data_IF_842888072582
#
_entry.id   IF_842888072582
#
_cell.length_a   1.000
_cell.length_b   1.000
_cell.length_c   1.000
_cell.angle_alpha   90.00
_cell.angle_beta   90.00
_cell.angle_gamma   90.00
#
_symmetry.space_group_name_H-M   'P 1'
#
loop_
_entity.id
_entity.type
_entity.pdbx_description
1 polymer ?
#
# COMPACT_ATOMS: atom_id res chain seq x y z
N UNK A 1 -19.39 10.91 20.64
CA UNK A 1 -19.04 10.42 19.38
C UNK A 1 -19.18 9.05 19.88
N UNK A 2 -19.76 7.67 19.21
CA UNK A 2 -19.00 6.32 19.72
C UNK A 2 -17.66 6.08 19.14
N UNK A 3 -17.07 6.16 20.42
CA UNK A 3 -15.27 5.62 19.91
C UNK A 3 -15.19 4.96 19.27
N UNK A 4 -14.17 4.97 18.52
CA UNK A 4 -13.46 4.15 17.47
C UNK A 4 -13.23 2.64 17.92
N UNK A 5 -14.24 1.75 17.51
CA UNK A 5 -14.26 0.03 18.01
C UNK A 5 -13.35 -0.86 17.97
N UNK A 6 -11.96 0.32 16.71
CA UNK A 6 -10.76 -0.28 16.51
C UNK A 6 -9.87 0.71 15.91
N UNK A 7 -9.14 0.84 16.60
CA UNK A 7 -7.76 1.75 16.29
C UNK A 7 -6.48 1.13 16.18
N UNK A 8 -5.55 0.71 14.96
CA UNK A 8 -4.38 0.42 14.80
C UNK A 8 -3.08 1.31 14.24
N UNK A 9 -2.45 1.33 14.61
CA UNK A 9 -0.95 2.36 13.81
C UNK A 9 0.03 1.41 14.15
N UNK A 10 0.72 1.53 13.08
CA UNK A 10 2.46 0.51 12.71
C UNK A 10 3.40 1.92 12.39
N UNK A 11 4.66 1.82 13.26
CA UNK A 11 5.64 2.52 13.21
C UNK A 11 6.65 2.32 11.76
N UNK A 12 5.91 3.51 10.75
CA UNK A 12 6.57 3.19 9.33
C UNK A 12 7.35 4.21 9.22
N UNK A 13 8.77 4.29 8.70
CA UNK A 13 9.26 5.41 8.62
C UNK A 13 9.35 6.03 7.10
N UNK A 14 8.50 7.24 6.87
CA UNK A 14 8.59 7.61 5.24
C UNK A 14 9.65 7.53 4.55
N UNK A 15 9.84 6.90 3.20
CA UNK A 15 10.96 6.73 2.33
C UNK A 15 10.58 7.43 1.02
N UNK A 16 9.87 8.82 0.48
CA UNK A 16 10.16 9.02 -0.49
C UNK A 16 10.48 8.07 -1.87
N UNK A 17 10.06 8.32 -2.99
CA UNK A 17 10.20 7.91 -4.62
C UNK A 17 11.45 8.44 -5.16
N UNK A 18 12.53 8.46 -5.51
CA UNK A 18 13.59 8.98 -5.88
C UNK A 18 13.22 9.71 -7.57
N UNK A 19 12.32 8.93 -7.65
CA UNK A 19 11.97 9.37 -9.37
C UNK A 19 10.27 9.06 -9.31
N UNK A 20 9.83 9.91 -10.60
CA UNK A 20 8.05 9.61 -10.81
C UNK A 20 7.77 7.82 -10.76
N UNK A 21 8.60 6.69 -11.09
CA UNK A 21 8.33 5.65 -11.47
C UNK A 21 8.80 4.62 -10.27
N UNK A 22 9.56 4.84 -9.33
CA UNK A 22 10.17 3.98 -8.30
C UNK A 22 9.00 4.12 -7.11
N UNK A 23 7.34 3.93 -7.23
CA UNK A 23 6.69 4.20 -6.02
C UNK A 23 6.99 2.83 -5.28
N UNK A 24 6.87 1.50 -6.10
CA UNK A 24 6.47 0.52 -5.96
C UNK A 24 8.28 0.18 -5.03
N UNK A 25 9.34 0.30 -5.43
CA UNK A 25 10.66 0.09 -4.44
C UNK A 25 10.40 0.90 -3.47
N UNK A 26 9.79 2.43 -3.04
CA UNK A 26 9.81 2.89 -1.97
C UNK A 26 8.91 2.57 -0.98
N UNK A 27 7.37 1.99 -1.38
CA UNK A 27 6.66 1.68 -0.80
C UNK A 27 7.22 0.43 -0.22
N UNK A 28 8.07 -0.78 -0.69
CA UNK A 28 7.92 -2.36 -0.45
C UNK A 28 9.49 -1.61 0.84
N UNK A 29 10.15 -0.72 0.48
CA UNK A 29 11.12 0.28 1.50
C UNK A 29 10.42 0.50 2.94
N UNK A 30 9.70 1.19 2.58
CA UNK A 30 8.96 1.13 4.26
C UNK A 30 8.39 0.05 4.71
N UNK A 31 7.86 -1.05 4.16
CA UNK A 31 7.82 -2.44 4.98
C UNK A 31 8.90 -2.83 5.33
N UNK A 32 10.10 -2.64 4.72
CA UNK A 32 11.25 -3.58 5.67
C UNK A 32 11.49 -2.87 6.02
N UNK A 33 11.64 -1.42 6.22
CA UNK A 33 12.46 -0.06 7.09
C UNK A 33 13.75 -0.27 7.71
N UNK A 34 14.61 -1.40 6.84
CA UNK A 34 15.83 -1.33 7.11
C UNK A 34 16.86 -1.53 6.15
N UNK A 35 16.12 -1.52 4.91
CA UNK A 35 16.89 -1.31 3.63
C UNK A 35 16.10 -1.21 2.55
N UNK A 36 16.47 -0.62 0.89
CA UNK A 36 16.51 -0.36 -0.11
C UNK A 36 15.95 -1.48 -0.61
N UNK A 37 14.75 -1.28 -1.45
CA UNK A 37 13.94 -2.90 -2.61
C UNK A 37 14.62 -2.65 -3.95
N UNK A 38 14.75 -3.10 -4.37
CA UNK A 38 15.01 -3.75 -5.57
C UNK A 38 14.05 -4.39 -6.69
N UNK A 39 14.47 -4.80 -7.81
CA UNK A 39 13.50 -5.13 -8.44
C UNK A 39 13.42 -6.58 -8.28
N UNK A 40 14.55 -7.37 -7.48
CA UNK A 40 14.72 -8.97 -7.66
C UNK A 40 14.92 -9.33 -9.25
N UNK A 41 14.41 -10.56 -8.89
CA UNK A 41 14.20 -11.18 -10.67
C UNK A 41 12.49 -10.69 -11.79
N UNK A 42 11.86 -9.32 -10.59
CA UNK A 42 10.68 -8.78 -11.42
C UNK A 42 11.40 -7.58 -12.92
N UNK A 43 10.53 -7.71 -13.62
CA UNK A 43 11.12 -6.56 -14.86
C UNK A 43 10.46 -5.42 -14.61
N UNK A 44 11.08 -4.53 -14.94
CA UNK A 44 10.73 -2.60 -15.11
C UNK A 44 10.88 -2.75 -16.68
N UNK A 45 10.21 -1.67 -16.71
CA UNK A 45 10.49 -0.72 -17.90
C UNK A 45 11.05 0.10 -17.97
N UNK A 46 12.01 0.81 -19.49
CA UNK A 46 13.21 1.63 -19.49
C UNK A 46 13.16 2.77 -18.40
N UNK A 47 11.52 3.40 -17.86
CA UNK A 47 11.87 4.31 -16.85
C UNK A 47 12.07 3.64 -15.61
N UNK A 48 12.28 3.07 -15.36
CA UNK A 48 12.20 1.91 -13.76
C UNK A 48 11.22 1.70 -13.39
N UNK A 49 10.19 1.88 -13.94
CA UNK A 49 8.95 1.34 -13.70
C UNK A 49 8.60 -0.13 -13.24
N UNK A 50 8.07 -0.80 -12.28
CA UNK A 50 7.58 -2.18 -12.32
C UNK A 50 6.64 -1.90 -13.24
N UNK A 51 6.80 -3.15 -14.26
CA UNK A 51 5.86 -3.69 -14.58
C UNK A 51 4.67 -4.20 -14.23
N UNK A 52 3.52 -4.23 -14.23
CA UNK A 52 2.18 -4.06 -13.66
C UNK A 52 1.28 -5.14 -13.89
N UNK A 53 1.95 -6.39 -14.71
CA UNK A 53 1.18 -7.50 -14.97
C UNK A 53 1.11 -8.61 -14.15
N UNK A 54 0.08 -9.24 -13.74
CA UNK A 54 -0.05 -9.68 -12.21
C UNK A 54 1.34 -10.83 -12.46
N UNK A 55 1.82 -11.69 -13.19
CA UNK A 55 2.77 -12.53 -12.90
C UNK A 55 4.21 -11.79 -12.40
N UNK A 56 4.34 -10.39 -13.12
CA UNK A 56 5.30 -9.86 -13.10
C UNK A 56 5.58 -9.25 -11.16
N UNK A 57 4.26 -9.05 -10.54
CA UNK A 57 4.34 -8.26 -9.58
C UNK A 57 4.15 -10.01 -8.85
N UNK A 58 4.31 -10.94 -8.80
CA UNK A 58 3.72 -11.99 -8.02
C UNK A 58 5.17 -12.43 -8.00
N UNK A 59 6.13 -12.16 -9.23
CA UNK A 59 7.66 -12.84 -8.90
C UNK A 59 8.31 -11.31 -8.09
N UNK A 60 7.55 -10.05 -8.37
CA UNK A 60 8.11 -9.17 -7.51
C UNK A 60 8.12 -9.26 -6.16
N UNK A 61 6.85 -9.96 -5.63
CA UNK A 61 6.56 -10.39 -4.52
C UNK A 61 7.26 -11.63 -3.50
N UNK A 62 7.55 -13.12 -4.31
CA UNK A 62 8.16 -13.90 -4.22
C UNK A 62 10.18 -13.49 -3.98
N UNK A 63 10.62 -12.90 -5.06
CA UNK A 63 11.87 -12.22 -4.65
C UNK A 63 12.41 -11.98 -3.24
N UNK A 64 11.03 -11.01 -2.74
CA UNK A 64 11.03 -10.38 -1.31
C UNK A 64 10.29 -11.47 -0.43
N UNK A 65 10.08 -12.42 -0.65
CA UNK A 65 9.25 -13.15 0.68
C UNK A 65 7.91 -12.46 1.06
N UNK A 66 7.11 -12.13 0.18
CA UNK A 66 6.12 -11.08 0.42
C UNK A 66 5.13 -12.05 -0.08
N UNK A 67 3.56 -12.15 0.76
CA UNK A 67 2.46 -12.90 0.17
C UNK A 67 1.82 -11.43 -0.60
N UNK A 68 1.76 -12.04 -1.35
CA UNK A 68 0.71 -11.38 -2.16
C UNK A 68 -0.93 -12.25 -2.45
N UNK A 69 -1.60 -11.02 -2.21
CA UNK A 69 -3.04 -11.28 -2.14
C UNK A 69 -3.45 -10.78 -3.26
N UNK A 70 -4.48 -11.61 -4.43
CA UNK A 70 -4.95 -11.47 -5.43
C UNK A 70 -5.78 -10.74 -5.51
N UNK A 71 -6.11 -10.09 -6.62
CA UNK A 71 -7.27 -8.90 -6.76
C UNK A 71 -8.50 -9.14 -6.40
N UNK A 72 -8.97 -8.59 -5.45
CA UNK A 72 -10.70 -8.80 -4.43
C UNK A 72 -11.13 -7.43 -3.64
N UNK A 73 -12.09 -7.19 -3.05
CA UNK A 73 -12.69 -6.31 -2.93
C UNK A 73 -12.38 -6.40 -1.29
N UNK A 74 -11.95 -5.59 -0.62
CA UNK A 74 -11.84 -5.61 0.55
C UNK A 74 -12.63 -5.00 1.28
N UNK A 75 -12.86 -6.18 2.75
CA UNK A 75 -13.82 -5.64 3.57
C UNK A 75 -13.07 -4.83 4.65
N UNK A 76 -13.88 -4.15 5.75
CA UNK A 76 -13.32 -3.36 6.35
C UNK A 76 -12.82 -3.92 7.54
N UNK A 77 -13.60 -5.32 7.69
CA UNK A 77 -12.75 -6.69 8.99
C UNK A 77 -11.69 -7.39 8.13
N UNK A 78 -11.40 -7.31 6.80
CA UNK A 78 -10.27 -7.64 6.14
C UNK A 78 -8.98 -7.25 6.37
N UNK A 79 -9.46 -5.76 6.05
CA UNK A 79 -7.86 -4.76 6.15
C UNK A 79 -7.62 -4.69 7.60
N UNK A 80 -8.72 -4.72 8.32
CA UNK A 80 -8.62 -4.78 10.44
C UNK A 80 -7.67 -5.90 10.18
N UNK A 81 -7.83 -7.30 10.26
CA UNK A 81 -6.65 -8.67 10.08
C UNK A 81 -5.77 -8.10 9.47
N UNK A 82 -5.67 -7.66 8.20
CA UNK A 82 -4.29 -7.66 7.58
C UNK A 82 -3.53 -6.87 8.43
N UNK A 83 -3.97 -5.81 9.05
CA UNK A 83 -3.24 -4.36 9.77
C UNK A 83 -2.76 -5.38 11.17
N UNK A 84 -3.96 -6.42 11.53
CA UNK A 84 -2.79 -6.81 13.34
C UNK A 84 -1.83 -7.43 12.90
N UNK A 85 -1.40 -7.57 11.64
CA UNK A 85 -0.02 -8.97 10.73
C UNK A 85 1.11 -7.61 10.99
N UNK A 86 0.47 -6.61 10.38
CA UNK A 86 1.55 -5.59 10.17
C UNK A 86 0.91 -4.97 9.22
N UNK A 87 1.54 -3.35 8.25
CA UNK A 87 1.63 -2.63 7.22
C UNK A 87 1.71 -3.04 6.12
N UNK A 88 1.00 -3.15 5.28
CA UNK A 88 1.15 -3.71 3.81
C UNK A 88 1.26 -3.00 2.52
N UNK A 89 1.08 -3.16 1.29
CA UNK A 89 1.12 -2.20 0.38
C UNK A 89 0.02 -2.51 -0.54
N UNK A 90 -0.56 -1.67 -0.93
CA UNK A 90 -1.48 -1.38 -1.88
C UNK A 90 -0.92 -1.02 -3.23
N UNK A 91 -0.57 -2.00 -4.42
CA UNK A 91 -0.66 -1.11 -5.57
C UNK A 91 -1.69 -1.39 -6.44
N UNK A 92 -1.42 -0.04 -7.34
CA UNK A 92 -2.99 0.00 -8.18
C UNK A 92 -3.21 0.85 -9.15
N UNK A 93 -4.31 1.61 -9.33
CA UNK A 93 -4.57 2.84 -9.82
C UNK A 93 -5.04 3.91 -9.62
N UNK A 94 -4.51 4.70 -8.92
CA UNK A 94 -4.97 5.61 -8.32
C UNK A 94 -3.58 7.11 -9.11
N UNK A 95 -4.41 7.98 -9.95
CA UNK A 95 -5.37 7.96 -10.99
C UNK A 95 -4.41 7.20 -11.64
N UNK A 96 -2.92 7.24 -11.64
CA UNK A 96 -2.29 6.38 -12.59
C UNK A 96 -1.62 4.79 -11.64
N UNK A 97 -1.17 4.13 -12.41
CA UNK A 97 -0.42 3.24 -11.92
C UNK A 97 0.35 3.38 -10.31
N UNK A 98 0.03 3.16 -8.75
CA UNK A 98 0.76 3.63 -7.62
C UNK A 98 1.31 2.88 -6.58
N UNK A 99 2.05 2.65 -6.06
CA UNK A 99 1.90 1.95 -4.17
C UNK A 99 2.47 2.94 -3.21
N UNK A 100 1.28 2.21 -2.20
CA UNK A 100 1.20 3.40 -1.16
C UNK A 100 1.25 2.15 -0.07
N UNK A 101 2.18 2.62 1.34
CA UNK A 101 1.54 1.66 2.52
C UNK A 101 0.54 2.14 2.96
N UNK A 102 -0.29 1.30 3.23
CA UNK A 102 -1.43 1.20 4.86
C UNK A 102 -0.67 0.85 5.93
N UNK A 103 -0.24 1.70 6.99
CA UNK A 103 0.36 1.45 8.35
C UNK A 103 -0.91 1.62 9.22
N UNK A 104 -2.03 1.96 9.40
CA UNK A 104 -2.94 2.69 10.17
C UNK A 104 -4.66 2.68 9.47
N UNK A 105 -5.54 1.96 10.55
CA UNK A 105 -6.65 2.17 10.68
C UNK A 105 -7.59 2.89 12.05
N UNK A 106 -8.35 3.74 11.70
CA UNK A 106 -9.15 3.89 12.72
C UNK A 106 -10.48 3.41 12.50
N UNK A 107 -11.96 2.70 12.78
CA UNK A 107 -12.74 2.01 12.56
C UNK A 107 -13.75 1.94 13.48
N UNK A 108 -15.45 2.29 13.26
CA UNK A 108 -16.33 1.68 13.61
C UNK A 108 -16.82 0.58 13.28
N UNK A 109 -16.25 -0.33 12.48
CA UNK A 109 -16.51 -1.22 11.61
C UNK A 109 -17.33 -1.35 10.15
N UNK A 110 -18.05 0.23 10.13
CA UNK A 110 -18.45 0.40 8.41
C UNK A 110 -17.44 0.79 7.47
N UNK A 111 -17.61 0.91 5.94
CA UNK A 111 -16.67 1.39 5.49
C UNK A 111 -17.06 3.00 5.63
N UNK A 112 -17.97 3.78 5.75
CA UNK A 112 -18.35 5.16 5.93
C UNK A 112 -17.56 5.87 7.17
N UNK A 113 -17.46 4.95 8.50
CA UNK A 113 -16.94 5.26 9.78
C UNK A 113 -15.36 4.60 9.77
N UNK A 114 -14.89 4.11 8.58
CA UNK A 114 -13.43 3.49 8.19
C UNK A 114 -12.23 4.67 8.16
N UNK A 115 -11.08 5.16 8.61
CA UNK A 115 -10.31 5.66 8.37
C UNK A 115 -9.19 5.03 8.37
N UNK A 116 -8.14 5.57 6.70
CA UNK A 116 -6.67 4.97 7.02
C UNK A 116 -5.54 6.04 7.12
N UNK A 117 -4.45 5.51 7.71
CA UNK A 117 -3.41 6.03 7.29
C UNK A 117 -2.54 5.35 6.59
N UNK A 118 -2.05 6.67 5.68
CA UNK A 118 -1.22 5.75 4.45
C UNK A 118 0.08 6.58 4.25
N UNK A 119 0.80 5.88 3.72
CA UNK A 119 2.51 6.55 3.55
C UNK A 119 2.59 6.64 2.57
N UNK A 120 2.43 7.08 1.49
CA UNK A 120 2.82 7.78 0.02
C UNK A 120 3.99 8.07 -0.09
N UNK A 121 4.67 7.56 -1.26
CA UNK A 121 5.90 7.63 -1.46
C UNK A 121 5.52 8.96 -1.98
N UNK A 122 5.22 9.65 -3.03
CA UNK A 122 4.60 10.78 -4.02
C UNK A 122 4.70 11.89 -3.12
N UNK A 123 5.11 13.08 -3.24
CA UNK A 123 6.11 13.75 -4.64
C UNK A 123 7.10 13.07 -4.18
N UNK A 124 7.69 12.97 -5.57
CA UNK A 124 9.40 12.23 -5.37
C UNK A 124 10.20 13.36 -4.94
N UNK A 125 11.55 12.76 -4.10
CA UNK A 125 12.13 13.17 -2.74
C UNK A 125 11.38 14.01 -1.60
N UNK A 126 10.17 13.70 -1.38
CA UNK A 126 9.07 14.45 -0.50
C UNK A 126 8.14 13.62 0.64
N UNK A 127 7.88 12.51 -0.76
CA UNK A 127 6.58 12.06 -0.27
C UNK A 127 5.58 12.50 0.66
N UNK A 128 4.77 11.58 1.20
CA UNK A 128 3.04 12.07 2.06
C UNK A 128 2.34 11.52 3.32
N UNK A 129 2.05 11.75 4.25
CA UNK A 129 2.00 10.64 5.62
C UNK A 129 0.06 11.61 5.12
N UNK A 130 -0.83 10.46 4.96
CA UNK A 130 -2.06 10.26 4.50
C UNK A 130 -2.92 9.87 5.67
N UNK A 131 -3.16 10.78 6.97
CA UNK A 131 -3.76 10.69 8.34
C UNK A 131 -5.54 11.30 7.59
N UNK A 132 -6.38 9.93 8.25
CA UNK A 132 -7.94 10.61 8.47
C UNK A 132 -8.52 10.12 6.76
N UNK A 133 -8.01 9.18 6.13
CA UNK A 133 -8.08 9.29 4.52
C UNK A 133 -9.32 8.32 4.80
N UNK A 134 -10.83 8.35 4.33
CA UNK A 134 -11.81 7.68 4.67
C UNK A 134 -12.18 6.89 3.57
N UNK A 135 -12.16 5.47 3.82
CA UNK A 135 -11.88 4.36 2.83
C UNK A 135 -13.32 4.23 2.05
N UNK A 136 -14.51 4.51 2.00
CA UNK A 136 -15.24 4.33 1.30
C UNK A 136 -15.34 5.56 0.16
N UNK A 137 -14.92 6.53 0.94
CA UNK A 137 -14.25 7.33 -1.07
C UNK A 137 -13.18 7.07 -1.62
N UNK A 138 -12.29 6.65 -0.91
CA UNK A 138 -10.70 5.97 -0.97
C UNK A 138 -11.42 4.88 -2.38
N UNK A 139 -12.12 3.84 -2.56
CA UNK A 139 -12.45 2.56 -3.45
C UNK A 139 -13.25 3.04 -4.19
N UNK A 140 -14.39 4.13 -3.66
CA UNK A 140 -15.32 5.25 -5.16
C UNK A 140 -14.23 5.94 -5.82
N UNK A 141 -13.51 6.75 -5.23
CA UNK A 141 -12.76 7.21 -6.71
C UNK A 141 -11.65 6.61 -6.97
N UNK A 142 -11.33 5.34 -6.61
CA UNK A 142 -9.68 4.48 -6.76
C UNK A 142 -10.38 3.08 -6.54
N UNK A 143 -11.51 2.76 -7.17
CA UNK A 143 -11.76 0.94 -6.70
C UNK A 143 -10.75 0.05 -7.47
N UNK A 144 -9.71 0.47 -8.23
CA UNK A 144 -8.68 -0.40 -8.59
C UNK A 144 -6.88 -0.08 -7.59
N UNK A 145 -7.44 0.95 -6.75
CA UNK A 145 -6.33 1.35 -5.61
C UNK A 145 -5.51 -0.16 -4.84
N UNK A 146 -6.82 -1.43 -4.93
CA UNK A 146 -6.10 -2.73 -4.23
C UNK A 146 -5.85 -3.58 -5.07
N UNK A 147 -4.98 -3.49 -6.46
CA UNK A 147 -5.24 -4.20 -7.16
C UNK A 147 -4.72 -5.79 -6.99
N UNK A 148 -3.53 -5.14 -6.27
CA UNK A 148 -2.88 -5.98 -5.61
C UNK A 148 -2.22 -5.58 -4.26
N UNK A 149 -2.54 -6.44 -3.37
CA UNK A 149 -2.00 -6.34 -1.33
C UNK A 149 -0.67 -7.03 -1.19
N UNK A 150 -0.03 -6.46 -0.81
CA UNK A 150 1.31 -7.01 -0.46
C UNK A 150 1.97 -7.11 1.28
N UNK A 151 1.97 -7.82 1.65
CA UNK A 151 2.40 -8.07 3.22
C UNK A 151 3.33 -8.70 2.99
N UNK A 152 4.28 -8.54 4.20
CA UNK A 152 5.42 -9.44 4.89
C UNK A 152 4.54 -10.47 6.06
#
# INVERSE_FOLDING_TARGET
>A
MPSPKTSINHIVTLFPQPTDMTCWSAATTMLFGDRSIGAGSAQTGENGGLKSDFDNIQVFAQAHGLTMYAPQSWSVEGLIRLLRRGPFVMMGRMPNAHAVVVAGIQSDGSAAGTYLTIYDPWPPNVGKIQRGLRYDQLMQQFPLVSMYVLQR
#
